data_IF_858327651981
#
_entry.id   IF_858327651981
#
_cell.length_a   1.000
_cell.length_b   1.000
_cell.length_c   1.000
_cell.angle_alpha   90.00
_cell.angle_beta   90.00
_cell.angle_gamma   90.00
#
_symmetry.space_group_name_H-M   'P 1'
#
loop_
_entity.id
_entity.type
_entity.pdbx_description
1 polymer ?
#
# COMPACT_ATOMS: atom_id res chain seq x y z
N UNK A 1 3.00 15.67 -23.26
CA UNK A 1 3.91 15.76 -21.77
C UNK A 1 4.86 14.54 -22.98
N UNK A 2 5.96 15.81 -22.11
CA UNK A 2 7.21 14.81 -21.58
C UNK A 2 7.64 13.22 -21.98
N UNK A 3 8.10 12.89 -22.84
CA UNK A 3 7.92 12.12 -22.73
C UNK A 3 9.47 11.38 -21.82
N UNK A 4 9.93 11.89 -21.24
CA UNK A 4 10.95 11.89 -20.23
C UNK A 4 10.65 10.83 -19.83
N UNK A 5 9.92 10.91 -18.76
CA UNK A 5 10.08 9.64 -17.84
C UNK A 5 8.59 9.47 -17.50
N UNK A 6 9.02 7.57 -17.89
CA UNK A 6 7.81 6.73 -17.76
C UNK A 6 7.33 6.09 -16.25
N UNK A 7 6.58 6.30 -15.71
CA UNK A 7 6.44 5.39 -13.81
C UNK A 7 6.96 4.09 -14.34
N UNK A 8 7.31 3.85 -13.87
CA UNK A 8 7.71 2.23 -13.73
C UNK A 8 7.91 1.66 -12.20
N UNK A 9 7.19 0.63 -11.80
CA UNK A 9 7.21 0.19 -10.52
C UNK A 9 8.50 -0.29 -10.50
N UNK A 10 9.58 -0.10 -8.99
CA UNK A 10 10.29 -0.50 -8.94
C UNK A 10 10.72 -2.26 -9.13
N UNK A 11 11.37 -3.05 -9.52
CA UNK A 11 11.63 -4.21 -9.12
C UNK A 11 10.77 -5.23 -8.02
N UNK A 12 11.94 -4.44 -6.65
CA UNK A 12 11.80 -5.05 -5.52
C UNK A 12 10.12 -4.99 -5.30
N UNK A 13 9.42 -3.97 -5.50
CA UNK A 13 8.42 -3.28 -4.76
C UNK A 13 7.52 -4.99 -6.11
N UNK A 14 7.76 -4.83 -7.42
CA UNK A 14 6.84 -5.68 -7.84
C UNK A 14 7.07 -7.33 -7.46
N UNK A 15 7.75 -7.99 -6.94
CA UNK A 15 8.45 -8.75 -6.65
C UNK A 15 7.67 -9.34 -5.41
N UNK A 16 7.56 -8.23 -4.10
CA UNK A 16 7.33 -8.26 -2.76
C UNK A 16 5.84 -8.21 -2.69
N UNK A 17 5.05 -7.44 -3.98
CA UNK A 17 3.93 -7.28 -3.60
C UNK A 17 2.84 -7.94 -4.75
N UNK A 18 1.49 -7.96 -4.45
CA UNK A 18 0.81 -8.16 -5.36
C UNK A 18 0.20 -7.02 -6.13
N UNK A 19 -0.23 -6.40 -7.08
CA UNK A 19 -1.18 -5.56 -7.35
C UNK A 19 -2.50 -5.62 -7.48
N UNK A 20 -3.14 -4.57 -6.67
CA UNK A 20 -4.32 -5.14 -6.77
C UNK A 20 -5.06 -3.99 -7.18
N UNK A 21 -5.28 -3.11 -7.02
CA UNK A 21 -5.73 -1.49 -8.02
C UNK A 21 -4.80 -0.65 -8.39
N UNK A 22 -5.95 0.67 -8.95
CA UNK A 22 -5.22 1.34 -9.73
C UNK A 22 -5.75 2.63 -8.89
N UNK A 23 -5.38 3.65 -8.03
CA UNK A 23 -6.08 4.84 -7.83
C UNK A 23 -5.79 5.86 -8.68
N UNK A 24 -6.39 7.46 -8.81
CA UNK A 24 -5.83 8.19 -10.00
C UNK A 24 -4.45 8.73 -9.43
N UNK A 25 -3.98 8.53 -8.32
CA UNK A 25 -1.91 8.77 -8.47
C UNK A 25 -1.69 7.63 -7.72
N UNK A 26 -2.27 6.84 -7.00
CA UNK A 26 -1.16 5.62 -6.72
C UNK A 26 -1.64 4.31 -7.29
N UNK A 27 -0.87 3.04 -7.50
CA UNK A 27 -0.93 1.69 -7.38
C UNK A 27 -0.98 1.45 -6.31
N UNK A 28 -2.21 0.48 -6.01
CA UNK A 28 -2.02 -0.46 -4.39
C UNK A 28 -1.59 -1.87 -4.45
N UNK A 29 -0.91 -1.96 -3.81
CA UNK A 29 0.04 -3.58 -3.80
C UNK A 29 -0.50 -3.93 -2.44
N UNK A 30 -0.73 -5.31 -2.49
CA UNK A 30 -0.41 -5.97 -1.26
C UNK A 30 0.77 -6.51 -1.42
N UNK A 31 1.23 -6.20 0.09
CA UNK A 31 2.45 -6.87 0.40
C UNK A 31 2.18 -8.08 0.80
N UNK A 32 3.25 -9.50 0.27
CA UNK A 32 2.81 -10.75 0.20
C UNK A 32 3.76 -11.33 1.37
N UNK A 33 2.63 -10.53 2.71
CA UNK A 33 2.85 -11.16 3.71
C UNK A 33 1.37 -11.63 4.54
N UNK A 34 1.03 -12.47 4.72
CA UNK A 34 -0.22 -13.40 5.14
C UNK A 34 0.20 -13.28 7.16
N UNK A 35 0.84 -12.39 7.46
CA UNK A 35 0.80 -12.41 8.89
C UNK A 35 0.35 -10.93 9.33
N UNK A 36 0.21 -10.21 8.20
CA UNK A 36 -0.51 -8.66 8.72
C UNK A 36 -1.42 -8.26 7.51
N UNK A 37 -2.71 -7.89 7.49
CA UNK A 37 -2.72 -6.78 6.41
C UNK A 37 -1.95 -5.37 5.99
N UNK A 38 -1.38 -5.91 4.81
CA UNK A 38 -0.17 -5.09 4.54
C UNK A 38 -0.27 -4.69 3.28
N UNK A 39 -0.81 -3.42 2.96
CA UNK A 39 -0.65 -2.49 2.01
C UNK A 39 0.16 -1.46 1.57
N UNK A 40 0.84 -1.46 0.39
CA UNK A 40 1.21 -0.11 0.11
C UNK A 40 1.22 0.40 -1.12
N UNK A 41 1.08 2.10 -0.69
CA UNK A 41 0.45 2.66 -2.29
C UNK A 41 1.51 3.50 -3.12
N UNK A 42 1.88 3.71 -4.34
CA UNK A 42 2.71 3.98 -5.02
C UNK A 42 2.45 4.56 -5.98
N UNK A 43 2.93 6.08 -5.69
CA UNK A 43 2.66 7.75 -6.61
C UNK A 43 2.89 7.06 -7.73
N UNK A 44 1.83 7.05 -8.65
CA UNK A 44 2.74 6.68 -10.25
C UNK A 44 3.23 7.79 -10.55
N UNK A 45 4.61 8.72 -10.44
CA UNK A 45 5.55 9.92 -10.84
C UNK A 45 6.51 9.48 -10.28
N UNK A 46 7.29 9.29 -11.68
CA UNK A 46 9.17 9.31 -11.85
C UNK A 46 9.78 9.33 -11.08
N UNK A 47 10.39 9.16 -10.75
CA UNK A 47 11.91 9.32 -9.73
C UNK A 47 11.66 10.64 -8.80
N UNK A 48 10.49 9.85 -7.94
CA UNK A 48 10.41 10.84 -6.80
C UNK A 48 10.39 9.71 -5.79
N UNK A 49 11.05 9.52 -4.36
CA UNK A 49 11.67 9.02 -3.22
C UNK A 49 11.03 9.80 -1.88
N UNK A 50 10.76 11.49 -2.14
CA UNK A 50 10.00 11.87 -1.13
C UNK A 50 8.99 12.39 -1.28
N UNK A 51 7.61 12.14 -0.31
CA UNK A 51 6.66 12.51 -0.29
C UNK A 51 6.64 14.45 -0.62
N UNK A 52 7.67 15.27 -0.24
CA UNK A 52 8.00 16.45 -0.27
C UNK A 52 8.31 16.85 -2.02
N UNK A 53 8.84 15.67 -2.91
CA UNK A 53 9.41 16.20 -4.21
C UNK A 53 7.53 15.92 -5.13
N UNK A 54 7.12 15.26 -4.74
CA UNK A 54 5.54 15.83 -5.25
C UNK A 54 5.03 16.83 -5.43
N UNK A 55 4.38 17.36 -6.30
CA UNK A 55 3.73 18.88 -6.58
C UNK A 55 2.54 18.67 -5.35
N UNK A 56 2.25 20.05 -4.69
CA UNK A 56 1.74 20.37 -3.97
C UNK A 56 -0.68 19.45 -4.72
N UNK A 57 -0.62 19.29 -5.01
CA UNK A 57 -1.56 18.30 -5.44
C UNK A 57 -2.15 16.97 -5.34
N UNK A 58 -0.59 16.40 -5.58
CA UNK A 58 -0.17 15.15 -5.57
C UNK A 58 -0.03 14.90 -4.08
N UNK A 59 0.51 15.60 -3.32
CA UNK A 59 0.68 15.42 -2.03
C UNK A 59 -1.05 15.26 -1.36
N UNK A 60 -1.51 16.21 -1.66
CA UNK A 60 -3.43 16.47 -1.23
C UNK A 60 -3.66 15.32 -1.80
N UNK A 61 -3.29 14.78 -3.23
CA UNK A 61 -4.29 13.52 -3.56
C UNK A 61 -3.76 12.00 -2.84
N UNK A 62 -2.41 12.21 -2.57
CA UNK A 62 -1.70 10.94 -1.80
C UNK A 62 -2.58 11.00 -0.52
N UNK A 63 -2.89 11.84 0.27
CA UNK A 63 -3.54 11.83 1.64
C UNK A 63 -4.60 11.07 1.77
N UNK A 64 -5.41 12.17 0.61
CA UNK A 64 -6.61 11.70 0.45
C UNK A 64 -7.21 10.14 0.09
N UNK A 65 -5.91 9.22 -0.54
CA UNK A 65 -5.71 7.97 -0.83
C UNK A 65 -5.32 6.88 0.22
N UNK A 66 -4.58 7.76 1.12
CA UNK A 66 -3.87 6.70 2.05
C UNK A 66 -5.07 6.71 3.39
N UNK A 67 -5.66 8.02 3.19
CA UNK A 67 -6.76 8.26 4.79
C UNK A 67 -7.76 7.46 3.94
N UNK A 68 -8.16 7.48 2.90
CA UNK A 68 -9.63 6.35 2.73
C UNK A 68 -9.35 5.37 2.37
N UNK A 69 -8.24 4.60 2.43
CA UNK A 69 -7.74 3.59 2.15
C UNK A 69 -7.76 3.02 3.62
N UNK A 70 -7.03 3.96 4.36
CA UNK A 70 -6.74 3.61 5.96
C UNK A 70 -8.18 3.11 6.81
N UNK A 71 -8.97 4.01 6.77
CA UNK A 71 -10.66 3.79 6.96
C UNK A 71 -11.27 2.46 6.54
N UNK A 72 -11.09 2.07 5.48
CA UNK A 72 -11.67 0.87 4.50
C UNK A 72 -11.13 -0.17 5.40
N UNK A 73 -9.35 -0.44 5.48
CA UNK A 73 -9.02 -0.94 5.95
C UNK A 73 -9.29 -1.54 7.68
N UNK A 74 -9.42 -0.51 8.25
CA UNK A 74 -9.57 -0.57 9.90
C UNK A 74 -11.00 -1.52 9.69
N UNK A 75 -11.88 -0.59 8.90
CA UNK A 75 -13.06 -1.36 9.46
C UNK A 75 -13.17 -3.11 8.33
N UNK A 76 -12.52 -3.27 7.43
CA UNK A 76 -12.97 -4.54 6.62
C UNK A 76 -12.16 -5.39 7.74
N UNK A 77 -10.68 -5.56 8.21
CA UNK A 77 -10.21 -5.87 9.13
C UNK A 77 -10.47 -6.19 10.58
N UNK A 78 -11.41 -5.21 11.05
CA UNK A 78 -11.70 -4.63 12.44
C UNK A 78 -10.34 -4.65 13.16
N UNK A 79 -9.31 -3.74 12.63
CA UNK A 79 -7.63 -3.66 13.27
C UNK A 79 -8.01 -2.54 14.56
N UNK A 80 -6.92 -2.77 14.92
CA UNK A 80 -6.68 -1.97 16.43
C UNK A 80 -6.45 -0.74 16.23
N UNK A 81 -5.06 -0.96 15.27
CA UNK A 81 -4.72 0.33 14.97
C UNK A 81 -3.86 0.37 13.41
N UNK A 82 -3.73 1.29 13.11
CA UNK A 82 -3.33 1.85 11.31
C UNK A 82 -1.81 2.32 11.84
N UNK A 83 -0.86 1.29 10.74
CA UNK A 83 0.30 1.97 10.99
C UNK A 83 0.79 2.18 9.48
N UNK A 84 1.56 3.82 9.42
CA UNK A 84 1.49 4.09 7.84
C UNK A 84 2.65 4.75 8.13
N UNK A 85 3.65 4.32 7.19
CA UNK A 85 5.13 4.40 6.94
C UNK A 85 5.90 4.51 5.46
N UNK A 86 6.56 5.67 5.20
CA UNK A 86 7.38 5.58 4.21
C UNK A 86 8.85 5.94 4.40
N UNK A 87 9.26 4.40 4.54
CA UNK A 87 10.66 4.44 4.95
C UNK A 87 11.54 4.76 3.78
N UNK A 88 11.78 3.71 2.44
CA UNK A 88 12.69 3.96 1.38
C UNK A 88 14.31 3.84 1.58
N UNK A 89 14.39 2.86 2.54
CA UNK A 89 16.00 3.13 3.28
C UNK A 89 16.55 1.49 2.32
N UNK A 90 15.76 0.90 1.57
CA UNK A 90 16.20 -0.06 0.60
C UNK A 90 15.77 0.07 -0.47
N UNK A 91 14.10 0.87 -0.77
CA UNK A 91 13.47 0.57 -1.91
C UNK A 91 13.33 2.46 -2.34
N UNK A 92 14.08 3.23 -2.76
CA UNK A 92 14.12 4.60 -2.99
C UNK A 92 12.83 5.08 -3.35
N UNK A 93 12.22 4.44 -4.57
CA UNK A 93 10.86 4.49 -5.06
C UNK A 93 9.80 4.68 -4.12
N UNK A 94 9.28 6.23 -3.92
CA UNK A 94 8.39 6.38 -3.06
C UNK A 94 7.37 5.85 -2.99
N UNK A 95 7.00 5.05 -1.45
CA UNK A 95 5.83 3.59 -1.42
C UNK A 95 5.76 4.19 0.35
N UNK A 96 4.18 3.87 0.29
CA UNK A 96 3.48 4.45 1.56
C UNK A 96 2.66 2.89 2.30
N UNK A 97 3.44 2.48 2.88
CA UNK A 97 2.79 1.66 3.70
C UNK A 97 2.04 1.59 4.79
N UNK A 98 1.24 0.77 4.67
CA UNK A 98 -0.39 0.70 5.34
C UNK A 98 -0.66 -0.71 6.02
N UNK A 99 -0.13 -1.04 7.08
CA UNK A 99 -0.45 -1.61 8.27
C UNK A 99 -1.72 -2.07 9.70
N UNK A 100 -2.58 -2.85 9.27
CA UNK A 100 -3.26 -3.17 9.96
C UNK A 100 -3.06 -3.83 11.07
N UNK A 101 -3.06 -3.45 12.33
CA UNK A 101 -1.99 -3.76 13.84
C UNK A 101 -3.43 -4.33 14.43
N UNK A 102 -3.03 -5.02 15.25
CA UNK A 102 -3.80 -6.13 16.32
C UNK A 102 -3.26 -6.22 17.54
N UNK A 103 -3.84 -5.49 18.80
CA UNK A 103 -2.90 -5.85 19.66
C UNK A 103 -2.78 -7.68 19.94
N UNK A 104 -3.52 -8.07 19.12
CA UNK A 104 -2.80 -9.76 19.62
C UNK A 104 -1.61 -9.81 18.75
N UNK A 105 -1.35 -9.28 17.27
CA UNK A 105 -0.56 -9.78 16.29
C UNK A 105 1.18 -9.94 17.09
N UNK A 106 1.72 -10.79 16.34
CA UNK A 106 3.02 -10.92 16.89
C UNK A 106 4.19 -9.91 17.40
N UNK A 107 4.30 -9.13 17.04
CA UNK A 107 5.16 -8.12 17.09
C UNK A 107 4.38 -6.81 18.09
N UNK A 108 2.95 -7.03 18.24
CA UNK A 108 2.55 -5.49 19.07
C UNK A 108 3.70 -5.43 20.53
N UNK A 109 3.73 -4.30 20.86
CA UNK A 109 3.27 -3.02 20.28
C UNK A 109 4.17 -2.45 19.04
N UNK A 110 5.56 -3.58 19.16
CA UNK A 110 6.51 -2.89 17.97
C UNK A 110 6.06 -2.87 16.29
N UNK A 111 6.81 -1.66 15.96
CA UNK A 111 6.73 -2.08 14.43
C UNK A 111 7.39 -3.48 13.79
N UNK A 112 6.29 -3.75 12.75
CA UNK A 112 6.77 -5.23 11.92
C UNK A 112 8.07 -4.41 10.92
N UNK A 113 8.48 -3.36 10.51
CA UNK A 113 9.73 -3.47 9.63
C UNK A 113 10.74 -4.29 9.94
N UNK A 114 11.75 -4.81 9.29
CA UNK A 114 12.84 -5.60 10.11
C UNK A 114 12.70 -6.79 11.20
N UNK A 115 11.05 -7.10 11.55
CA UNK A 115 11.30 -7.86 12.22
C UNK A 115 11.42 -9.33 11.73
N UNK A 116 10.84 -9.69 10.61
CA UNK A 116 10.95 -11.31 10.26
C UNK A 116 10.86 -11.44 8.71
N UNK A 117 11.05 -12.59 8.15
CA UNK A 117 10.85 -12.75 6.85
C UNK A 117 9.28 -12.71 6.56
N UNK A 118 8.95 -12.68 5.36
CA UNK A 118 7.66 -12.86 4.94
C UNK A 118 7.03 -14.04 4.87
N UNK A 119 6.09 -14.27 5.30
CA UNK A 119 5.28 -15.25 5.04
C UNK A 119 4.39 -15.19 3.80
N UNK A 120 4.49 -15.27 2.76
CA UNK A 120 3.67 -15.46 1.53
C UNK A 120 2.36 -16.32 1.85
N UNK A 121 1.08 -15.35 1.14
CA UNK A 121 0.09 -15.37 0.85
C UNK A 121 0.08 -17.00 -0.40
N UNK A 122 -1.04 -17.85 -0.01
CA UNK A 122 -1.79 -18.81 -0.87
C UNK A 122 -2.54 -18.16 -2.11
N UNK A 123 -2.11 -18.92 -3.48
CA UNK A 123 -3.77 -18.43 -4.43
C UNK A 123 -4.78 -18.01 -4.08
N UNK A 124 -5.46 -18.95 -3.26
CA UNK A 124 -6.62 -18.82 -2.70
C UNK A 124 -6.75 -17.68 -1.53
N UNK A 125 -5.93 -17.60 -0.73
CA UNK A 125 -6.25 -16.03 0.30
C UNK A 125 -5.88 -14.92 -0.58
N UNK A 126 -5.36 -14.98 -1.93
CA UNK A 126 -5.30 -13.73 -2.52
C UNK A 126 -6.69 -13.75 -3.08
N UNK A 127 -6.74 -14.31 -4.12
CA UNK A 127 -7.90 -14.49 -4.69
C UNK A 127 -9.65 -13.94 -3.35
N UNK A 128 -9.04 -15.08 -2.16
CA UNK A 128 -10.23 -14.25 -1.22
C UNK A 128 -10.25 -12.44 -1.38
N UNK A 129 -9.34 -12.49 -0.54
CA UNK A 129 -8.77 -10.74 -0.23
C UNK A 129 -9.02 -9.99 -1.69
N UNK A 130 -8.95 -10.39 -2.94
CA UNK A 130 -9.54 -9.39 -4.20
C UNK A 130 -10.80 -9.59 -3.80
N UNK A 131 -11.39 -10.47 -4.06
CA UNK A 131 -13.35 -10.85 -3.86
C UNK A 131 -13.92 -9.97 -3.07
N UNK A 132 -12.92 -9.91 -1.52
CA UNK A 132 -13.42 -8.93 -0.67
C UNK A 132 -13.50 -7.45 -0.77
N UNK A 133 -12.31 -7.19 -0.93
CA UNK A 133 -11.97 -5.61 -0.94
C UNK A 133 -11.88 -4.68 -2.58
N UNK A 134 -12.35 -5.44 -3.63
CA UNK A 134 -12.11 -4.60 -4.90
C UNK A 134 -13.42 -4.07 -5.06
N UNK A 135 -14.52 -4.54 -4.47
CA UNK A 135 -15.98 -3.92 -4.61
C UNK A 135 -16.36 -3.11 -3.74
N UNK A 136 -15.03 -3.08 -2.82
CA UNK A 136 -15.13 -1.87 -1.81
C UNK A 136 -13.81 -0.54 -2.25
N UNK A 137 -12.83 -0.54 -2.48
CA UNK A 137 -12.49 0.00 -3.12
C UNK A 137 -12.62 0.83 -4.37
N UNK A 138 -13.40 0.32 -5.27
CA UNK A 138 -14.51 0.54 -6.44
C UNK A 138 -15.45 1.64 -6.14
N UNK A 139 -15.98 0.97 -4.74
CA UNK A 139 -17.04 2.41 -4.94
C UNK A 139 -16.27 4.16 -4.08
N UNK A 140 -15.08 3.41 -3.14
CA UNK A 140 -14.50 4.42 -2.56
C UNK A 140 -13.91 5.39 -3.46
N UNK A 141 -12.97 4.83 -4.37
CA UNK A 141 -12.24 5.66 -5.10
C UNK A 141 -12.68 5.72 -6.86
N UNK A 142 -13.96 5.59 -7.18
CA UNK A 142 -14.43 5.30 -8.31
C UNK A 142 -14.38 4.36 -9.58
N UNK A 143 -15.18 3.72 -10.30
CA UNK A 143 -14.81 2.53 -11.20
C UNK A 143 -14.79 3.35 -12.35
N UNK A 144 -13.23 3.56 -12.67
CA UNK A 144 -13.55 4.41 -13.91
C UNK A 144 -12.82 3.25 -15.15
#
# INVERSE_FOLDING_TARGET
MSEETLFTLHPQLAKDGIELAQFPLCKLLLCNDSAYPWFILVPKIANISEIYQLDWQDQQQLLNESSLLSELLMQVFAGDKMNVAALGNVVEQLHVHHVVRFKSDAQWPKPIWGQQALTPYSDNEVAELKARLLPQLAVIFGDK
#
